data_IF_509563610377
#
_entry.id   IF_509563610377
#
_cell.length_a   1.000
_cell.length_b   1.000
_cell.length_c   1.000
_cell.angle_alpha   90.00
_cell.angle_beta   90.00
_cell.angle_gamma   90.00
#
_symmetry.space_group_name_H-M   'P 1'
#
loop_
_entity.id
_entity.type
_entity.pdbx_description
1 polymer ?
#
# COMPACT_ATOMS: atom_id res chain seq x y z
N UNK A 1 6.03 23.33 -16.91
CA UNK A 1 5.83 24.02 -15.25
C UNK A 1 5.62 23.14 -13.84
N UNK A 2 5.94 23.46 -13.14
CA UNK A 2 6.29 22.51 -12.18
C UNK A 2 5.26 22.31 -11.35
N UNK A 3 4.05 20.95 -10.86
CA UNK A 3 3.19 20.44 -10.52
C UNK A 3 3.15 21.12 -8.84
N UNK A 4 2.19 21.92 -8.56
CA UNK A 4 2.15 22.29 -7.14
C UNK A 4 1.17 21.29 -6.05
N UNK A 5 2.14 20.87 -4.90
CA UNK A 5 1.58 19.72 -4.41
C UNK A 5 1.10 20.00 -3.15
N UNK A 6 0.02 20.11 -2.38
CA UNK A 6 -0.30 19.91 -0.93
C UNK A 6 -0.37 19.13 -0.65
N UNK A 7 -0.05 18.93 0.69
CA UNK A 7 0.12 17.78 1.44
C UNK A 7 -0.52 17.66 2.88
N UNK A 8 -1.11 16.71 3.21
CA UNK A 8 -2.22 17.15 4.11
C UNK A 8 -1.79 15.64 5.16
N UNK A 9 -1.41 16.21 6.46
CA UNK A 9 -1.13 15.25 7.42
C UNK A 9 0.41 14.98 7.46
N UNK A 10 1.61 15.50 8.27
CA UNK A 10 2.95 15.52 8.21
C UNK A 10 3.47 14.96 9.19
N UNK A 11 3.01 13.75 9.72
CA UNK A 11 3.32 12.49 10.04
C UNK A 11 4.82 11.73 9.62
N UNK A 12 5.08 10.88 9.97
CA UNK A 12 6.21 10.47 9.46
C UNK A 12 5.85 9.70 8.04
N UNK A 13 5.17 9.10 7.38
CA UNK A 13 5.22 9.17 6.28
C UNK A 13 4.88 10.44 5.10
N UNK A 14 4.09 11.50 5.71
CA UNK A 14 4.12 12.73 4.96
C UNK A 14 5.52 13.80 4.92
N UNK A 15 6.28 13.95 5.83
CA UNK A 15 7.34 13.68 6.17
C UNK A 15 9.02 13.43 4.71
N UNK A 16 8.37 12.07 5.04
CA UNK A 16 8.90 11.43 3.79
C UNK A 16 8.65 11.32 2.76
N UNK A 17 7.43 11.73 2.08
CA UNK A 17 6.82 12.02 1.42
C UNK A 17 7.11 13.89 0.74
N UNK A 18 7.55 14.62 1.55
CA UNK A 18 7.61 15.89 1.49
C UNK A 18 8.85 15.47 0.81
N UNK A 19 10.05 15.56 1.22
CA UNK A 19 11.61 15.03 0.90
C UNK A 19 11.33 14.16 -0.50
N UNK A 20 10.87 13.24 -0.84
CA UNK A 20 10.83 12.76 -1.92
C UNK A 20 10.50 13.53 -3.09
N UNK A 21 9.25 14.14 -2.72
CA UNK A 21 9.03 15.12 -3.97
C UNK A 21 9.51 16.02 -4.13
N UNK A 22 10.39 16.56 -3.11
CA UNK A 22 10.83 18.14 -3.26
C UNK A 22 12.86 17.80 -3.53
N UNK A 23 12.50 16.05 -3.29
CA UNK A 23 14.47 15.78 -3.84
C UNK A 23 14.61 14.91 -5.06
N UNK A 24 13.54 14.39 -5.03
CA UNK A 24 13.53 12.95 -6.15
C UNK A 24 12.93 12.88 -6.95
N UNK A 25 11.98 13.55 -6.88
CA UNK A 25 10.78 13.63 -7.98
C UNK A 25 11.06 14.89 -8.80
N UNK A 26 11.06 14.31 -10.52
CA UNK A 26 11.31 15.67 -11.28
C UNK A 26 9.67 16.22 -11.57
N UNK A 27 10.07 17.62 -11.46
CA UNK A 27 9.05 18.53 -11.59
C UNK A 27 7.47 18.52 -10.92
N UNK A 28 7.82 18.28 -9.22
CA UNK A 28 6.70 18.55 -8.61
C UNK A 28 7.68 19.09 -7.63
N UNK A 29 6.52 19.97 -6.52
CA UNK A 29 7.22 20.89 -5.22
C UNK A 29 6.15 20.55 -4.29
N UNK A 30 6.44 20.42 -3.26
CA UNK A 30 5.54 20.70 -2.07
C UNK A 30 5.32 22.02 -2.10
N UNK A 31 4.30 23.02 -1.77
CA UNK A 31 3.68 24.21 -2.18
C UNK A 31 3.03 24.62 -1.22
N UNK A 32 2.47 23.63 -0.46
CA UNK A 32 1.21 24.08 0.82
C UNK A 32 1.45 22.91 1.40
N UNK A 33 1.32 22.87 3.18
CA UNK A 33 0.69 21.64 4.02
C UNK A 33 -0.26 22.01 4.72
N UNK A 34 -0.84 21.01 5.48
CA UNK A 34 -1.62 20.79 6.65
C UNK A 34 -1.65 20.26 7.55
N UNK A 35 -1.53 20.26 8.45
CA UNK A 35 -1.68 19.27 9.93
C UNK A 35 -2.45 19.62 11.40
N UNK A 36 -3.05 18.82 11.49
CA UNK A 36 -3.49 19.34 13.01
C UNK A 36 -2.61 19.76 14.40
N UNK A 37 -1.69 19.93 14.03
CA UNK A 37 -0.23 19.57 14.90
C UNK A 37 0.43 21.71 14.21
N UNK A 38 -0.41 23.07 14.33
CA UNK A 38 -0.28 23.52 13.71
C UNK A 38 1.12 24.38 13.88
N UNK A 39 1.89 23.93 15.64
CA UNK A 39 3.61 24.41 15.69
C UNK A 39 4.11 23.32 14.61
N UNK A 40 4.08 22.20 15.02
CA UNK A 40 4.79 21.83 13.55
C UNK A 40 5.21 21.88 12.60
N UNK A 41 3.91 22.01 11.83
CA UNK A 41 3.67 22.21 10.59
C UNK A 41 3.69 23.65 9.93
N UNK A 42 3.61 25.25 11.05
CA UNK A 42 4.66 26.22 10.64
C UNK A 42 5.44 26.00 10.26
N UNK A 43 6.61 25.65 11.26
CA UNK A 43 8.03 25.62 11.24
C UNK A 43 8.67 24.61 10.11
N UNK A 44 7.57 23.43 9.92
CA UNK A 44 8.11 22.77 9.03
C UNK A 44 7.98 23.33 7.56
N UNK A 45 6.71 23.66 7.50
CA UNK A 45 6.28 24.72 6.37
C UNK A 45 7.25 25.87 5.82
N UNK A 46 7.64 26.34 6.81
CA UNK A 46 9.02 27.66 6.83
C UNK A 46 9.69 27.26 6.44
N UNK A 47 10.81 25.53 6.53
CA UNK A 47 11.96 24.85 6.48
C UNK A 47 11.69 24.84 5.11
N UNK A 48 10.75 24.30 4.46
CA UNK A 48 10.44 24.05 3.27
C UNK A 48 10.25 24.90 1.89
N UNK A 49 10.24 25.95 2.47
CA UNK A 49 10.11 27.36 1.74
C UNK A 49 7.83 26.74 1.34
N UNK A 50 7.05 26.33 1.78
CA UNK A 50 5.54 26.13 2.02
C UNK A 50 4.92 27.10 2.42
N UNK A 51 3.47 27.03 2.12
CA UNK A 51 2.84 27.78 2.50
C UNK A 51 1.58 26.96 3.60
N UNK A 52 1.79 26.98 4.78
CA UNK A 52 1.09 26.52 5.71
C UNK A 52 -0.62 27.01 5.94
N UNK A 53 -1.39 25.79 5.98
CA UNK A 53 -3.06 26.15 5.86
C UNK A 53 -3.61 25.83 7.17
N UNK A 54 -4.63 26.42 8.19
CA UNK A 54 -4.68 25.53 9.46
C UNK A 54 -5.55 24.81 9.11
N UNK A 55 -6.46 24.69 7.93
CA UNK A 55 -7.76 23.28 7.34
C UNK A 55 -7.09 23.24 6.23
N UNK A 56 -7.15 21.77 6.08
CA UNK A 56 -7.13 20.81 5.10
C UNK A 56 -7.70 21.05 3.98
N UNK A 57 -9.09 21.52 4.21
CA UNK A 57 -10.43 22.13 3.04
C UNK A 57 -10.05 23.04 2.54
N UNK A 58 -8.88 24.48 2.96
CA UNK A 58 -8.59 25.54 2.62
C UNK A 58 -7.39 24.81 1.68
N UNK A 59 -6.39 24.06 1.85
CA UNK A 59 -5.61 23.53 1.27
C UNK A 59 -5.80 23.02 -0.23
N UNK A 60 -6.92 22.07 0.14
CA UNK A 60 -7.66 21.93 -1.00
C UNK A 60 -8.23 22.51 -1.93
N UNK A 61 -9.00 23.69 -1.21
CA UNK A 61 -9.65 24.50 -2.07
C UNK A 61 -8.88 25.62 -2.70
N UNK A 62 -8.14 25.47 -2.63
CA UNK A 62 -6.34 26.83 -3.06
C UNK A 62 -6.09 26.65 -4.56
N UNK A 63 -6.41 27.94 -5.49
CA UNK A 63 -5.96 27.80 -6.77
C UNK A 63 -4.28 27.60 -6.92
N UNK A 64 -3.37 27.55 -5.57
CA UNK A 64 -2.25 27.82 -6.00
C UNK A 64 -1.53 26.39 -5.46
N UNK A 65 -2.35 24.89 -5.24
CA UNK A 65 -2.32 23.82 -5.73
C UNK A 65 -2.77 23.01 -6.45
N UNK A 66 -2.20 22.46 -7.16
CA UNK A 66 -2.51 21.52 -8.70
C UNK A 66 -3.24 20.05 -8.03
N UNK A 67 -2.24 19.53 -7.22
CA UNK A 67 -2.83 18.13 -6.58
C UNK A 67 -2.67 17.73 -5.17
N UNK A 68 -3.10 16.36 -4.44
CA UNK A 68 -2.73 16.68 -3.09
C UNK A 68 -2.52 15.28 -2.96
N UNK A 69 -1.56 15.80 -1.43
CA UNK A 69 -1.00 13.89 -1.13
C UNK A 69 -1.51 14.26 0.47
N UNK A 70 -2.64 13.04 0.55
CA UNK A 70 -3.74 12.22 1.68
C UNK A 70 -2.66 11.41 2.72
N UNK A 71 -1.98 12.00 3.74
CA UNK A 71 -0.87 11.64 4.56
C UNK A 71 -1.50 11.57 6.13
N UNK A 72 -2.29 12.08 6.12
CA UNK A 72 -3.20 12.19 7.72
C UNK A 72 -3.11 10.95 8.43
N UNK A 73 -4.28 11.33 9.39
CA UNK A 73 -4.75 10.01 10.37
C UNK A 73 -5.32 9.22 9.58
N UNK A 74 -5.52 7.93 9.17
CA UNK A 74 -6.46 7.02 8.31
C UNK A 74 -7.68 7.53 8.79
N UNK A 75 -8.41 7.25 9.58
CA UNK A 75 -10.36 8.12 9.30
C UNK A 75 -10.28 9.47 8.85
N UNK A 76 -9.17 10.29 9.08
CA UNK A 76 -9.64 11.58 7.78
C UNK A 76 -9.08 11.27 6.26
N UNK A 77 -8.91 10.26 5.78
CA UNK A 77 -8.69 9.76 4.20
C UNK A 77 -10.16 10.15 3.54
N UNK A 78 -10.77 9.52 3.86
CA UNK A 78 -12.01 9.49 3.13
C UNK A 78 -12.55 10.98 2.75
N UNK A 79 -12.73 11.28 3.77
CA UNK A 79 -13.20 12.92 3.87
C UNK A 79 -12.45 13.81 2.79
N UNK A 80 -11.09 13.93 3.13
CA UNK A 80 -10.05 14.52 2.38
C UNK A 80 -9.91 14.54 0.47
N UNK A 81 -9.73 12.44 0.72
CA UNK A 81 -9.93 12.24 -0.96
C UNK A 81 -11.61 12.71 -1.95
N UNK A 82 -12.53 12.83 -0.92
CA UNK A 82 -13.96 12.91 -1.43
C UNK A 82 -14.19 14.63 -1.56
N UNK A 83 -13.65 15.59 -0.61
CA UNK A 83 -12.99 17.12 -1.13
C UNK A 83 -12.28 17.22 -2.46
N UNK A 84 -10.94 16.23 -2.38
CA UNK A 84 -10.25 16.49 -3.59
C UNK A 84 -10.77 16.26 -5.13
N UNK A 85 -11.94 15.49 -4.64
CA UNK A 85 -12.28 15.43 -5.89
C UNK A 85 -13.37 15.93 -6.66
N UNK A 86 -14.53 16.50 -5.32
CA UNK A 86 -15.05 17.53 -5.56
C UNK A 86 -14.56 18.71 -5.69
N UNK A 87 -13.45 19.12 -5.85
CA UNK A 87 -12.49 20.29 -6.53
C UNK A 87 -11.48 19.84 -7.86
N UNK A 88 -12.03 18.47 -7.89
CA UNK A 88 -11.14 18.29 -9.48
C UNK A 88 -9.30 18.52 -9.14
N UNK A 89 -8.92 17.94 -8.20
CA UNK A 89 -7.66 17.75 -7.53
C UNK A 89 -7.39 16.56 -7.98
N UNK A 90 -6.58 15.69 -8.54
CA UNK A 90 -5.87 14.55 -8.35
C UNK A 90 -5.40 14.30 -6.57
N UNK A 91 -5.16 12.70 -6.30
CA UNK A 91 -5.06 12.74 -5.03
C UNK A 91 -4.36 11.39 -5.31
N UNK A 92 -3.00 11.73 -4.42
CA UNK A 92 -2.43 10.55 -4.01
C UNK A 92 -2.76 10.12 -2.10
N UNK A 93 -3.80 9.04 -2.07
CA UNK A 93 -3.64 8.86 -0.64
C UNK A 93 -2.85 7.71 -0.37
N UNK A 94 -1.97 7.58 1.03
CA UNK A 94 -1.62 6.48 1.66
C UNK A 94 -2.54 5.65 2.22
N UNK A 95 -2.11 4.49 2.22
CA UNK A 95 -3.05 3.18 2.44
C UNK A 95 -3.59 3.56 4.08
N UNK A 96 -4.75 2.97 4.75
CA UNK A 96 -5.77 2.75 3.62
C UNK A 96 -6.37 3.95 2.95
N UNK A 97 -7.42 3.58 1.62
CA UNK A 97 -8.24 4.54 1.50
C UNK A 97 -9.17 4.90 2.19
N UNK A 98 -10.11 4.35 2.78
CA UNK A 98 -11.21 4.56 3.94
C UNK A 98 -10.84 3.58 4.99
N UNK A 99 -11.29 3.74 6.07
CA UNK A 99 -11.63 2.45 7.17
C UNK A 99 -12.27 1.69 6.48
N UNK A 100 -13.73 2.07 6.56
CA UNK A 100 -14.47 0.76 5.89
C UNK A 100 -14.61 0.63 4.14
N UNK A 101 -15.16 -0.43 3.76
CA UNK A 101 -15.27 -0.63 2.44
C UNK A 101 -16.42 0.24 1.75
N UNK A 102 -17.50 0.51 3.06
CA UNK A 102 -18.78 1.57 2.36
C UNK A 102 -17.97 2.88 1.85
N UNK A 103 -16.53 3.23 3.05
CA UNK A 103 -16.32 4.81 2.73
C UNK A 103 -15.33 3.98 1.55
N UNK A 104 -14.53 3.35 0.71
CA UNK A 104 -13.96 3.45 -0.37
C UNK A 104 -14.79 2.96 -1.49
N UNK A 105 -16.31 3.10 -0.87
CA UNK A 105 -16.92 2.73 -2.19
C UNK A 105 -17.51 4.20 -2.66
N UNK A 106 -18.20 5.08 -1.42
CA UNK A 106 -18.20 5.99 -1.60
C UNK A 106 -17.51 7.36 -2.77
N UNK A 107 -16.11 6.85 -2.15
CA UNK A 107 -14.65 7.69 -3.17
C UNK A 107 -14.92 7.29 -4.75
N UNK A 108 -15.39 5.85 -4.86
CA UNK A 108 -15.35 5.04 -6.00
C UNK A 108 -16.33 5.60 -6.94
N UNK A 109 -17.78 5.67 -5.89
CA UNK A 109 -18.90 6.03 -7.01
C UNK A 109 -18.66 7.54 -6.88
N UNK A 110 -17.43 8.47 -6.52
CA UNK A 110 -17.86 10.12 -6.53
C UNK A 110 -16.33 10.14 -7.91
N UNK A 111 -15.31 8.95 -8.15
CA UNK A 111 -14.83 9.14 -9.15
C UNK A 111 -15.86 8.80 -10.59
N UNK A 112 -17.03 7.81 -10.48
CA UNK A 112 -17.69 7.76 -11.49
C UNK A 112 -18.44 8.30 -11.89
N UNK A 113 -19.08 9.13 -10.57
CA UNK A 113 -19.98 10.46 -11.00
C UNK A 113 -19.21 11.94 -11.71
N UNK A 114 -17.82 11.77 -11.42
CA UNK A 114 -17.22 12.72 -12.37
C UNK A 114 -17.19 11.90 -13.62
N UNK A 115 -16.74 10.95 -14.02
CA UNK A 115 -16.47 10.45 -15.13
C UNK A 115 -15.16 10.44 -15.25
N UNK A 116 -14.26 10.36 -14.17
CA UNK A 116 -12.40 10.27 -14.28
C UNK A 116 -11.56 9.93 -13.19
N UNK A 117 -10.99 9.45 -13.24
CA UNK A 117 -9.85 8.64 -11.80
C UNK A 117 -8.91 9.97 -11.63
N UNK A 118 -8.87 10.46 -10.20
CA UNK A 118 -8.57 11.21 -9.93
C UNK A 118 -7.53 10.76 -8.55
N UNK A 119 -7.74 9.44 -7.88
CA UNK A 119 -7.38 8.95 -6.79
C UNK A 119 -6.13 7.85 -7.41
N UNK A 120 -4.89 7.88 -7.00
CA UNK A 120 -3.94 7.17 -6.72
C UNK A 120 -3.68 6.56 -5.39
N UNK A 121 -3.88 5.09 -4.90
CA UNK A 121 -3.40 4.52 -3.70
C UNK A 121 -2.07 4.17 -3.39
N UNK A 122 -1.12 4.43 -2.18
CA UNK A 122 -0.12 4.50 -1.64
C UNK A 122 0.52 2.88 -1.00
N UNK A 123 0.26 1.72 -2.75
CA UNK A 123 0.52 0.76 -2.45
C UNK A 123 2.08 0.11 -3.52
N UNK A 124 2.69 0.67 -2.87
CA UNK A 124 4.21 0.68 -3.39
C UNK A 124 4.71 -0.31 -4.06
N UNK A 125 4.31 -1.64 -3.16
CA UNK A 125 4.91 -3.39 -3.83
C UNK A 125 4.76 -3.08 -4.98
N UNK A 126 3.75 -2.43 -6.11
CA UNK A 126 3.23 -2.72 -7.49
C UNK A 126 4.29 -1.87 -8.23
N UNK A 127 5.14 -0.82 -7.45
CA UNK A 127 6.39 -0.21 -8.43
C UNK A 127 7.46 -1.03 -8.20
N UNK A 128 7.81 -1.92 -6.86
CA UNK A 128 9.12 -2.98 -6.99
C UNK A 128 9.15 -3.06 -7.79
N UNK A 129 10.71 -3.51 -8.74
CA UNK A 129 11.64 -4.54 -10.09
C UNK A 129 11.01 -5.68 -9.32
N UNK A 130 11.50 -5.78 -8.47
CA UNK A 130 11.13 -7.53 -8.10
C UNK A 130 9.57 -8.15 -8.72
N UNK A 131 8.30 -7.53 -7.98
CA UNK A 131 7.02 -7.39 -8.19
C UNK A 131 6.60 -7.38 -9.48
N UNK A 132 6.94 -6.23 -10.41
CA UNK A 132 7.23 -5.88 -11.70
C UNK A 132 7.62 -7.25 -12.64
N UNK A 133 9.27 -7.83 -12.09
CA UNK A 133 9.90 -8.50 -12.94
C UNK A 133 9.09 -9.98 -12.80
N UNK A 134 8.22 -10.72 -11.94
CA UNK A 134 7.22 -11.61 -11.82
C UNK A 134 6.25 -11.22 -12.58
N UNK A 135 5.65 -10.10 -12.64
CA UNK A 135 4.19 -9.64 -13.01
C UNK A 135 4.16 -10.00 -14.81
N UNK A 136 5.34 -9.28 -14.78
CA UNK A 136 5.75 -9.62 -16.80
C UNK A 136 5.95 -11.15 -16.86
N UNK A 137 6.61 -11.94 -16.08
CA UNK A 137 6.89 -13.06 -16.72
C UNK A 137 5.56 -13.99 -16.46
N UNK A 138 5.04 -13.93 -15.41
CA UNK A 138 3.57 -14.45 -15.71
C UNK A 138 2.58 -14.01 -16.71
N UNK A 139 2.28 -12.82 -17.50
CA UNK A 139 2.11 -12.38 -18.28
C UNK A 139 2.43 -13.28 -19.86
N UNK A 140 3.67 -13.63 -19.79
CA UNK A 140 4.59 -13.87 -21.04
C UNK A 140 3.67 -15.61 -21.29
N UNK A 141 3.06 -16.26 -20.14
CA UNK A 141 2.39 -17.47 -20.22
C UNK A 141 3.49 -18.51 -20.43
N UNK A 142 4.88 -18.53 -20.40
CA UNK A 142 5.64 -19.15 -20.75
C UNK A 142 5.65 -20.63 -19.36
N UNK A 143 5.74 -19.92 -18.25
CA UNK A 143 5.56 -21.41 -17.12
C UNK A 143 3.76 -21.76 -16.78
N UNK A 144 3.53 -21.41 -17.97
CA UNK A 144 1.83 -21.95 -17.60
C UNK A 144 0.66 -21.60 -16.69
N UNK A 145 -0.11 -22.08 -16.38
CA UNK A 145 -1.12 -21.36 -15.39
C UNK A 145 -0.41 -21.52 -14.18
N UNK A 146 -0.77 -20.41 -13.03
CA UNK A 146 -0.53 -20.20 -11.81
C UNK A 146 -1.24 -20.91 -11.22
N UNK A 147 -0.86 -21.70 -9.77
CA UNK A 147 -1.32 -23.04 -9.49
C UNK A 147 -1.31 -22.40 -7.74
N UNK A 148 -0.11 -22.34 -7.32
CA UNK A 148 0.08 -21.79 -5.78
C UNK A 148 0.88 -20.42 -5.94
N UNK A 149 0.63 -19.75 -5.10
CA UNK A 149 1.87 -18.64 -3.90
C UNK A 149 1.68 -18.93 -2.68
N UNK A 150 3.42 -18.53 -2.78
CA UNK A 150 3.50 -18.50 -0.63
C UNK A 150 4.16 -17.28 -1.01
N UNK A 151 3.73 -16.84 0.77
CA UNK A 151 4.74 -15.28 0.59
C UNK A 151 4.36 -15.30 2.27
N UNK A 152 5.41 -14.27 2.75
CA UNK A 152 6.11 -14.45 4.03
C UNK A 152 5.74 -12.75 3.90
N UNK A 153 5.02 -12.20 5.38
CA UNK A 153 5.46 -10.52 5.77
C UNK A 153 6.34 -11.09 6.78
N UNK A 154 7.52 -10.55 6.79
CA UNK A 154 8.03 -10.87 8.06
C UNK A 154 8.71 -9.08 8.68
N UNK A 155 8.52 -8.90 10.13
CA UNK A 155 8.90 -7.66 10.72
C UNK A 155 10.04 -7.78 12.04
N UNK A 156 11.26 -7.37 12.03
CA UNK A 156 11.84 -7.59 12.84
C UNK A 156 11.19 -7.99 14.37
N UNK A 157 10.17 -6.51 14.73
CA UNK A 157 9.50 -5.89 16.31
C UNK A 157 8.51 -4.87 15.57
N UNK A 158 7.40 -5.36 16.32
CA UNK A 158 6.44 -3.92 16.74
C UNK A 158 6.46 -3.60 17.92
N UNK A 159 5.65 -2.11 17.99
CA UNK A 159 5.38 -1.41 19.10
C UNK A 159 3.96 -2.15 19.80
N UNK A 160 4.09 -1.35 21.05
CA UNK A 160 3.13 -2.30 21.74
C UNK A 160 1.46 -1.31 21.64
N UNK A 161 1.41 -0.32 20.00
CA UNK A 161 0.02 0.36 19.96
C UNK A 161 0.06 -0.85 18.84
N UNK A 162 0.68 -1.40 17.95
CA UNK A 162 0.16 -2.50 17.57
C UNK A 162 -0.55 -4.04 18.11
N UNK A 163 -1.53 -4.28 17.45
CA UNK A 163 -2.32 -5.48 18.06
C UNK A 163 -2.99 -6.27 16.78
N UNK A 164 -3.66 -7.13 17.02
CA UNK A 164 -3.67 -8.65 16.13
C UNK A 164 -4.43 -8.38 15.21
N UNK A 165 -5.31 -7.43 15.12
CA UNK A 165 -5.81 -7.01 14.22
C UNK A 165 -4.84 -5.85 13.01
N UNK A 166 -3.97 -5.84 13.23
CA UNK A 166 -3.20 -4.96 12.45
C UNK A 166 -2.29 -5.74 11.34
N UNK A 167 -2.47 -6.84 11.88
CA UNK A 167 -1.45 -8.13 11.14
C UNK A 167 -2.09 -8.13 10.24
N UNK A 168 -3.68 -7.77 10.05
CA UNK A 168 -4.27 -8.24 8.67
C UNK A 168 -4.09 -6.90 7.90
N UNK A 169 -4.90 -6.12 8.80
CA UNK A 169 -5.23 -4.71 7.90
C UNK A 169 -3.88 -3.91 7.68
N UNK A 170 -3.43 -3.30 8.38
CA UNK A 170 -1.74 -3.13 8.47
C UNK A 170 -0.54 -3.52 7.24
N UNK A 171 -0.35 -4.72 7.34
CA UNK A 171 0.49 -5.36 7.06
C UNK A 171 0.15 -6.56 5.82
N UNK A 172 -0.83 -7.21 6.14
CA UNK A 172 -1.04 -8.35 5.03
C UNK A 172 -2.25 -7.54 3.98
N UNK A 173 -1.97 -6.34 4.05
CA UNK A 173 -3.40 -5.74 3.05
C UNK A 173 -1.97 -5.09 1.97
N UNK A 174 -1.18 -5.30 2.39
CA UNK A 174 0.19 -4.93 1.13
C UNK A 174 0.57 -6.14 0.28
N UNK A 175 0.38 -7.50 0.52
CA UNK A 175 0.62 -8.45 -0.09
C UNK A 175 -0.90 -9.04 -0.45
N UNK A 176 -2.18 -8.61 -0.48
CA UNK A 176 -3.57 -8.81 -0.76
C UNK A 176 -3.37 -7.57 -2.15
N UNK A 177 -3.15 -6.38 -1.82
CA UNK A 177 -3.19 -5.49 -3.04
C UNK A 177 -2.18 -5.74 -4.13
N UNK A 178 -0.71 -6.63 -3.67
CA UNK A 178 0.07 -6.93 -4.82
C UNK A 178 -0.59 -8.22 -5.68
N UNK A 179 -0.59 -9.04 -4.60
CA UNK A 179 -1.03 -10.65 -5.36
C UNK A 179 -2.03 -10.16 -6.20
N UNK A 180 -3.12 -9.65 -6.46
CA UNK A 180 -4.87 -9.13 -6.61
C UNK A 180 -3.95 -8.44 -8.26
N UNK A 181 -2.94 -7.72 -7.86
CA UNK A 181 -2.48 -6.98 -9.54
C UNK A 181 -1.37 -8.26 -9.96
N UNK A 182 -0.46 -8.94 -9.51
CA UNK A 182 -0.14 -9.89 -9.87
C UNK A 182 -0.79 -11.03 -10.54
N UNK A 183 -2.08 -11.42 -10.37
CA UNK A 183 -2.75 -12.56 -11.07
C UNK A 183 -3.47 -11.60 -11.60
N UNK A 184 -4.07 -10.41 -11.91
CA UNK A 184 -5.06 -10.12 -12.36
C UNK A 184 -6.14 -10.40 -12.25
N UNK A 185 -6.61 -11.03 -10.92
CA UNK A 185 -8.12 -11.67 -10.75
C UNK A 185 -8.46 -11.25 -8.99
N UNK A 186 -9.71 -11.59 -8.81
CA UNK A 186 -10.21 -11.30 -7.32
C UNK A 186 -9.89 -12.26 -6.71
N UNK A 187 -9.91 -12.03 -5.29
CA UNK A 187 -10.14 -13.45 -4.52
C UNK A 187 -11.80 -13.24 -3.78
N UNK A 188 -11.76 -14.86 -3.82
CA UNK A 188 -13.28 -15.00 -3.26
C UNK A 188 -13.27 -15.62 -1.82
N UNK A 189 -12.15 -16.42 -1.48
CA UNK A 189 -12.04 -16.81 -0.03
C UNK A 189 -11.38 -16.67 0.82
N UNK A 190 -11.47 -16.31 1.88
CA UNK A 190 -10.48 -15.88 3.09
C UNK A 190 -10.70 -17.14 4.26
N UNK A 191 -9.72 -17.71 5.10
CA UNK A 191 -9.36 -18.03 6.33
C UNK A 191 -7.76 -18.03 7.18
N UNK A 192 -8.02 -17.46 7.99
CA UNK A 192 -7.34 -16.74 8.59
C UNK A 192 -7.25 -18.12 9.89
N UNK A 193 -5.83 -18.25 10.26
CA UNK A 193 -5.38 -19.12 11.30
C UNK A 193 -4.29 -18.69 12.17
N UNK A 194 -4.54 -19.07 13.43
CA UNK A 194 -3.93 -18.60 14.34
C UNK A 194 -3.47 -19.92 14.92
N UNK A 195 -2.10 -20.03 14.84
CA UNK A 195 -1.23 -20.73 15.40
C UNK A 195 -1.01 -20.59 17.29
N UNK A 196 -1.65 -22.38 17.95
CA UNK A 196 -1.83 -22.05 19.63
C UNK A 196 -0.43 -21.84 20.23
N UNK A 197 0.86 -21.87 19.43
CA UNK A 197 2.23 -21.23 20.01
C UNK A 197 2.12 -19.81 18.81
N UNK A 198 2.62 -19.02 20.16
CA UNK A 198 3.35 -17.42 19.69
C UNK A 198 4.41 -17.65 19.51
N UNK A 199 5.05 -16.49 19.54
CA UNK A 199 6.65 -15.94 19.49
C UNK A 199 6.73 -15.77 21.46
N UNK A 200 7.58 -15.71 21.92
CA UNK A 200 7.61 -15.03 23.21
C UNK A 200 8.52 -13.79 23.16
N UNK A 201 8.31 -13.29 21.75
CA UNK A 201 8.83 -11.64 21.44
C UNK A 201 7.57 -10.66 21.35
N UNK A 202 6.70 -11.70 21.26
CA UNK A 202 4.86 -10.82 21.29
C UNK A 202 4.77 -10.36 22.31
N UNK A 203 3.63 -8.85 22.44
CA UNK A 203 3.00 -8.64 24.02
C UNK A 203 1.29 -9.54 23.97
N UNK A 204 1.08 -8.58 25.04
CA UNK A 204 -0.16 -9.54 25.49
C UNK A 204 -1.18 -9.04 24.71
N UNK A 205 -1.54 -7.92 23.24
CA UNK A 205 -2.45 -7.32 22.91
C UNK A 205 -2.15 -8.20 21.48
N UNK A 206 -1.25 -8.98 21.03
CA UNK A 206 -0.87 -9.51 19.95
C UNK A 206 -0.76 -11.04 19.58
N UNK A 207 -1.23 -11.53 18.92
CA UNK A 207 -1.68 -12.98 18.40
C UNK A 207 -0.33 -12.84 17.19
N UNK A 208 0.71 -13.45 17.54
CA UNK A 208 1.60 -13.61 16.64
C UNK A 208 2.89 -14.74 16.22
N UNK A 209 3.02 -15.60 15.01
CA UNK A 209 2.61 -15.53 13.91
C UNK A 209 1.09 -15.49 13.78
N UNK A 210 0.78 -14.99 12.31
CA UNK A 210 -0.30 -15.90 11.58
C UNK A 210 -0.43 -16.01 10.20
N UNK A 211 -1.19 -17.03 9.67
CA UNK A 211 -1.46 -17.36 8.86
C UNK A 211 -2.64 -17.04 7.76
N UNK A 212 -2.66 -16.58 6.66
CA UNK A 212 -3.80 -16.30 6.06
C UNK A 212 -3.89 -17.17 4.19
N UNK A 213 -4.77 -18.09 4.39
CA UNK A 213 -5.15 -18.47 2.96
C UNK A 213 -6.18 -17.73 2.06
N UNK A 214 -5.41 -17.40 1.26
CA UNK A 214 -6.69 -16.99 -0.09
C UNK A 214 -7.25 -17.78 -1.05
N UNK A 215 -8.02 -17.50 -1.56
CA UNK A 215 -8.25 -18.73 -3.07
C UNK A 215 -8.82 -17.63 -3.87
N UNK A 216 -8.49 -17.70 -5.21
CA UNK A 216 -9.03 -16.84 -6.25
C UNK A 216 -10.23 -17.66 -7.24
N UNK A 217 -10.67 -16.61 -7.77
CA UNK A 217 -11.83 -17.34 -8.98
C UNK A 217 -11.80 -18.11 -9.58
N UNK A 218 -10.40 -18.12 -10.30
CA UNK A 218 -10.08 -19.65 -10.96
C UNK A 218 -9.37 -20.49 -10.26
N UNK A 219 -9.19 -20.17 -8.95
CA UNK A 219 -8.74 -21.18 -7.57
C UNK A 219 -7.35 -21.50 -7.29
N UNK A 220 -6.70 -20.29 -7.34
CA UNK A 220 -5.12 -20.35 -7.10
C UNK A 220 -5.20 -20.14 -5.82
N UNK A 221 -4.69 -20.87 -4.87
CA UNK A 221 -4.46 -20.89 -3.59
C UNK A 221 -3.09 -20.24 -2.99
N UNK A 222 -3.59 -19.03 -1.96
CA UNK A 222 -2.15 -18.49 -1.64
C UNK A 222 -1.83 -18.66 -0.31
N UNK A 223 -1.05 -19.00 0.24
CA UNK A 223 -0.82 -18.96 1.69
C UNK A 223 0.25 -17.69 1.68
N UNK A 224 -0.26 -17.22 2.66
CA UNK A 224 0.69 -15.80 3.37
C UNK A 224 0.60 -16.05 5.07
N UNK A 225 2.22 -16.00 5.31
CA UNK A 225 2.66 -15.98 6.80
C UNK A 225 2.78 -14.28 7.14
N UNK A 226 2.39 -13.88 8.37
CA UNK A 226 2.25 -12.81 8.65
C UNK A 226 2.98 -13.10 9.99
N UNK A 227 4.38 -12.52 10.53
CA UNK A 227 5.55 -12.86 11.27
C UNK A 227 6.09 -11.49 11.70
N UNK A 228 5.58 -10.58 12.83
CA UNK A 228 5.68 -9.31 13.02
C UNK A 228 7.10 -8.91 14.02
N UNK A 229 6.86 -10.20 14.80
CA UNK A 229 8.58 -10.23 15.94
C UNK A 229 9.56 -10.87 15.21
N UNK A 230 9.95 -11.33 14.28
CA UNK A 230 10.53 -12.26 13.80
C UNK A 230 12.07 -12.25 14.39
N UNK A 231 12.64 -11.35 14.61
CA UNK A 231 13.89 -10.63 15.32
C UNK A 231 15.10 -10.75 13.90
N UNK A 232 14.61 -11.13 13.07
CA UNK A 232 16.05 -11.10 12.22
C UNK A 232 16.05 -9.54 11.26
N UNK A 233 14.86 -9.23 11.36
CA UNK A 233 14.87 -8.07 10.35
C UNK A 233 13.58 -8.15 9.65
N UNK A 234 13.66 -7.17 8.44
CA UNK A 234 12.55 -7.19 7.45
C UNK A 234 12.76 -7.98 6.35
N UNK A 235 11.95 -8.94 6.25
CA UNK A 235 12.30 -9.97 5.35
C UNK A 235 10.62 -9.90 4.58
N UNK A 236 10.51 -10.07 2.99
CA UNK A 236 9.18 -10.24 2.49
C UNK A 236 9.79 -11.19 1.14
N UNK A 237 8.83 -12.17 1.22
CA UNK A 237 9.30 -13.10 0.38
C UNK A 237 7.62 -13.60 -0.70
N UNK A 238 7.99 -13.99 -1.82
CA UNK A 238 6.99 -14.07 -2.64
C UNK A 238 6.98 -15.62 -3.61
N UNK A 239 6.78 -16.21 -4.22
CA UNK A 239 7.08 -17.71 -4.43
C UNK A 239 5.67 -18.20 -5.38
N UNK A 240 5.24 -17.64 -6.40
CA UNK A 240 4.68 -18.49 -7.36
C UNK A 240 5.07 -19.32 -8.22
N UNK A 241 4.03 -20.36 -8.18
CA UNK A 241 3.99 -22.00 -8.32
C UNK A 241 3.57 -21.85 -9.65
N UNK A 242 3.90 -22.40 -10.74
CA UNK A 242 3.10 -22.61 -11.92
C UNK A 242 3.36 -23.84 -12.76
N UNK A 243 2.62 -24.07 -13.67
CA UNK A 243 2.79 -25.70 -14.34
C UNK A 243 4.09 -26.06 -14.86
N UNK A 244 4.88 -25.37 -15.04
CA UNK A 244 6.22 -25.70 -15.92
C UNK A 244 7.27 -24.87 -15.30
N UNK A 245 7.55 -23.98 -14.38
CA UNK A 245 8.43 -23.54 -13.69
C UNK A 245 7.62 -22.65 -12.26
N UNK A 246 8.85 -21.81 -11.28
CA UNK A 246 8.40 -20.80 -10.73
C UNK A 246 9.11 -19.88 -10.51
N UNK A 247 8.23 -18.82 -10.34
CA UNK A 247 9.48 -17.57 -9.96
C UNK A 247 9.60 -16.66 -8.52
N UNK A 248 10.19 -16.19 -8.01
CA UNK A 248 9.97 -15.68 -7.12
C UNK A 248 10.73 -14.10 -6.65
N UNK A 249 10.32 -13.90 -5.59
CA UNK A 249 11.43 -12.67 -5.29
C UNK A 249 12.38 -13.27 -4.52
N UNK A 250 13.28 -12.10 -4.89
CA UNK A 250 14.53 -12.48 -4.11
C UNK A 250 15.58 -10.92 -2.78
N UNK A 251 15.62 -11.46 -2.10
CA UNK A 251 15.84 -10.34 -1.22
C UNK A 251 16.95 -9.64 -1.66
N UNK A 252 16.79 -8.03 -2.05
CA UNK A 252 17.70 -7.04 -2.43
C UNK A 252 19.02 -7.16 -1.73
N UNK A 253 20.44 -7.48 -2.58
CA UNK A 253 21.82 -7.82 -2.29
C UNK A 253 22.50 -6.97 -2.95
N UNK A 254 22.69 -5.68 -1.81
CA UNK A 254 23.90 -4.76 -2.29
C UNK A 254 25.22 -4.98 -1.85
N UNK A 255 25.40 -6.28 -1.04
CA UNK A 255 26.53 -6.43 -0.76
C UNK A 255 26.58 -8.11 0.11
N UNK A 256 28.33 -8.61 0.15
CA UNK A 256 27.75 -9.57 1.20
C UNK A 256 29.12 -9.34 1.84
N UNK A 257 29.73 -9.98 2.93
CA UNK A 257 30.60 -9.75 4.11
C UNK A 257 30.86 -11.71 4.07
N UNK A 258 32.28 -12.17 3.59
CA UNK A 258 32.94 -12.76 3.49
C UNK A 258 34.25 -12.68 4.88
N UNK A 259 34.23 -13.88 6.25
CA UNK A 259 34.87 -13.77 7.35
C UNK A 259 34.80 -15.11 7.73
N UNK A 260 35.69 -15.76 8.74
CA UNK A 260 35.84 -16.71 9.47
C UNK A 260 35.14 -17.93 8.63
N UNK A 261 35.48 -17.86 7.12
CA UNK A 261 35.00 -18.98 6.73
C UNK A 261 33.63 -19.55 6.67
N UNK A 262 32.67 -18.12 6.86
CA UNK A 262 31.02 -17.60 6.62
C UNK A 262 31.11 -16.76 5.24
N UNK A 263 29.93 -16.91 4.55
CA UNK A 263 29.32 -15.74 3.52
C UNK A 263 28.51 -15.39 4.23
N UNK A 264 28.09 -14.09 3.99
CA UNK A 264 26.85 -13.67 4.83
C UNK A 264 26.59 -12.46 3.96
N UNK A 265 25.24 -12.27 3.65
CA UNK A 265 24.28 -10.67 3.56
C UNK A 265 23.44 -10.43 4.65
N UNK A 266 23.42 -9.06 4.28
CA UNK A 266 22.27 -8.19 5.19
C UNK A 266 20.96 -8.72 5.08
N UNK A 267 20.22 -8.69 6.00
CA UNK A 267 19.17 -8.74 5.44
C UNK A 267 18.56 -7.12 6.37
N UNK A 268 17.83 -6.37 5.63
CA UNK A 268 17.02 -4.97 6.40
C UNK A 268 16.82 -4.90 7.47
N UNK A 269 16.56 -3.87 8.04
CA UNK A 269 15.95 -3.99 9.50
C UNK A 269 14.65 -3.05 9.64
N UNK A 270 14.21 -2.23 8.33
CA UNK A 270 13.33 -1.24 8.46
C UNK A 270 12.52 -2.18 6.73
N UNK A 271 11.26 -1.49 6.59
CA UNK A 271 10.58 -1.97 5.52
C UNK A 271 10.72 -0.95 4.76
N UNK A 272 11.44 0.76 4.83
CA UNK A 272 11.87 1.96 4.23
C UNK A 272 13.18 1.38 3.58
N UNK A 273 14.39 0.34 3.97
CA UNK A 273 15.35 0.28 3.05
C UNK A 273 14.66 -0.67 1.93
N UNK A 274 14.08 -1.18 2.43
CA UNK A 274 13.41 -2.44 1.01
C UNK A 274 13.04 -1.89 0.17
N UNK A 275 11.82 -0.56 0.19
CA UNK A 275 10.75 -0.21 -0.89
C UNK A 275 11.24 0.96 -0.86
N UNK A 276 12.59 1.72 -0.64
CA UNK A 276 12.65 3.21 -0.75
C UNK A 276 12.88 3.73 -2.53
N UNK A 277 12.90 2.58 -3.66
CA UNK A 277 13.21 3.16 -4.87
C UNK A 277 11.57 2.62 -5.18
N UNK A 278 11.01 1.67 -4.85
CA UNK A 278 9.21 2.08 -4.97
C UNK A 278 8.33 3.20 -4.84
N UNK A 279 8.71 3.47 -3.55
CA UNK A 279 8.10 4.53 -2.70
C UNK A 279 8.29 6.15 -3.76
N UNK A 280 9.92 6.50 -4.00
CA UNK A 280 10.12 7.34 -4.90
C UNK A 280 9.38 7.29 -6.77
N UNK A 281 9.39 5.68 -7.12
CA UNK A 281 8.89 5.99 -8.27
C UNK A 281 7.37 5.77 -8.26
N UNK A 282 6.53 5.43 -7.32
CA UNK A 282 5.06 5.66 -7.45
C UNK A 282 4.79 7.15 -7.66
N UNK A 283 5.27 8.01 -6.46
CA UNK A 283 5.02 9.75 -6.50
C UNK A 283 5.85 9.87 -8.14
N UNK A 284 6.65 9.58 -8.93
CA UNK A 284 6.93 9.87 -9.88
C UNK A 284 6.45 9.85 -10.67
N UNK A 285 6.00 8.62 -11.04
CA UNK A 285 4.70 7.96 -11.98
C UNK A 285 3.47 8.73 -11.54
N UNK A 286 2.86 9.01 -10.63
CA UNK A 286 1.88 9.79 -9.84
C UNK A 286 1.90 11.29 -10.45
N UNK A 287 3.03 12.12 -10.80
CA UNK A 287 3.29 13.27 -10.97
C UNK A 287 3.31 13.38 -12.33
N UNK A 288 3.53 12.53 -12.92
CA UNK A 288 3.89 12.00 -14.43
C UNK A 288 2.23 12.11 -15.02
N UNK A 289 1.45 11.03 -14.37
CA UNK A 289 0.42 10.97 -14.60
C UNK A 289 -0.62 12.07 -14.63
N UNK A 290 -1.04 12.66 -13.42
CA UNK A 290 -1.20 14.20 -13.01
C UNK A 290 -1.15 15.28 -14.43
N UNK A 291 0.06 14.63 -14.59
CA UNK A 291 0.43 16.35 -15.69
C UNK A 291 0.39 15.74 -16.93
N UNK A 292 0.02 14.30 -17.44
CA UNK A 292 -0.51 13.58 -18.40
C UNK A 292 -2.12 13.78 -18.56
N UNK A 293 -2.74 13.97 -17.43
CA UNK A 293 -3.90 14.09 -16.93
C UNK A 293 -4.60 12.84 -17.58
N UNK A 294 -3.78 11.61 -16.80
CA UNK A 294 -3.83 10.32 -16.56
C UNK A 294 -2.86 9.65 -15.94
N UNK A 295 -4.11 9.03 -14.55
CA UNK A 295 -3.19 8.77 -13.76
C UNK A 295 -3.69 6.93 -13.71
N UNK A 296 -2.26 6.07 -13.51
CA UNK A 296 -2.71 4.51 -13.77
C UNK A 296 -1.94 3.44 -12.55
N UNK A 297 -2.23 4.27 -11.53
CA UNK A 297 -1.27 3.71 -10.39
C UNK A 297 -2.78 2.66 -9.56
N UNK A 298 -2.69 2.37 -8.42
CA UNK A 298 -3.23 2.04 -8.06
C UNK A 298 -4.10 2.65 -7.80
N UNK A 299 -5.96 2.34 -7.91
CA UNK A 299 -6.71 2.99 -8.05
C UNK A 299 -7.71 2.79 -7.02
N UNK A 300 -8.40 3.62 -6.35
CA UNK A 300 -10.21 3.60 -5.78
C UNK A 300 -10.42 2.24 -5.70
N UNK A 301 -10.53 2.00 -6.80
CA UNK A 301 -11.09 0.54 -6.53
C UNK A 301 -10.11 -0.36 -5.91
N UNK A 302 -8.67 -0.53 -6.58
CA UNK A 302 -7.83 -1.38 -5.98
C UNK A 302 -8.00 -1.19 -4.26
N UNK A 303 -8.08 0.14 -3.50
CA UNK A 303 -8.36 0.37 -2.67
C UNK A 303 -9.77 -0.58 -1.81
N UNK A 304 -10.47 0.07 -2.61
CA UNK A 304 -12.05 -0.71 -2.00
C UNK A 304 -11.54 -2.63 -1.93
N UNK A 305 -11.33 -3.15 -2.58
CA UNK A 305 -10.87 -4.36 -2.80
C UNK A 305 -9.75 -5.29 -1.94
N UNK A 306 -9.02 -4.07 -1.64
CA UNK A 306 -7.99 -4.63 -0.62
C UNK A 306 -8.97 -4.33 0.93
N UNK A 307 -9.95 -3.55 1.27
CA UNK A 307 -10.54 -3.21 2.13
C UNK A 307 -11.78 -4.18 2.23
N UNK A 308 -12.19 -4.64 1.29
CA UNK A 308 -13.49 -5.63 1.27
C UNK A 308 -12.86 -7.19 1.70
N UNK A 309 -11.29 -7.38 1.26
CA UNK A 309 -11.15 -8.94 2.01
C UNK A 309 -10.16 -8.10 2.73
N UNK A 310 -9.50 -7.67 3.36
CA UNK A 310 -8.62 -8.00 4.43
C UNK A 310 -10.21 -7.41 6.03
N UNK A 311 -11.38 -7.22 5.54
CA UNK A 311 -12.80 -7.25 6.16
C UNK A 311 -12.93 -8.72 6.65
N UNK A 312 -12.91 -9.49 5.57
CA UNK A 312 -13.27 -10.84 5.04
C UNK A 312 -11.95 -11.88 5.63
N UNK A 313 -10.78 -11.48 5.67
CA UNK A 313 -9.49 -11.71 6.67
C UNK A 313 -9.69 -11.74 8.00
N UNK A 314 -10.28 -10.54 8.65
CA UNK A 314 -10.31 -9.95 9.93
C UNK A 314 -11.52 -10.85 10.48
N UNK A 315 -12.55 -10.92 9.69
CA UNK A 315 -13.94 -11.90 10.03
C UNK A 315 -13.67 -13.00 10.13
N UNK A 316 -12.86 -13.98 9.24
CA UNK A 316 -12.35 -14.99 9.45
C UNK A 316 -11.31 -15.48 10.58
N UNK A 317 -10.33 -14.62 11.13
CA UNK A 317 -9.65 -14.70 11.69
C UNK A 317 -10.15 -14.66 13.43
N UNK A 318 -11.18 -13.92 13.28
CA UNK A 318 -12.08 -13.61 14.78
C UNK A 318 -13.15 -14.95 14.76
N UNK A 319 -13.30 -15.46 13.73
CA UNK A 319 -14.58 -16.90 13.75
C UNK A 319 -13.79 -18.12 13.51
N UNK A 320 -12.65 -18.35 13.04
CA UNK A 320 -11.68 -19.23 13.02
C UNK A 320 -12.21 -19.97 12.10
N UNK A 321 -13.14 -19.31 11.29
CA UNK A 321 -14.05 -19.96 9.99
C UNK A 321 -13.58 -19.50 8.53
N UNK A 322 -13.60 -20.48 7.40
CA UNK A 322 -13.37 -19.89 6.10
C UNK A 322 -14.38 -18.51 5.46
N UNK A 323 -14.22 -17.51 5.09
CA UNK A 323 -15.01 -16.23 4.56
C UNK A 323 -15.42 -16.13 3.15
N UNK A 324 -16.43 -16.21 2.57
CA UNK A 324 -16.27 -15.96 1.38
C UNK A 324 -16.34 -14.29 1.05
N UNK A 325 -15.65 -13.76 0.11
CA UNK A 325 -15.15 -12.36 0.30
C UNK A 325 -16.15 -11.80 -1.24
N UNK A 326 -17.31 -10.72 -0.68
CA UNK A 326 -18.37 -10.38 -1.62
C UNK A 326 -17.72 -9.01 -1.71
N UNK A 327 -18.04 -8.37 -2.78
CA UNK A 327 -17.71 -7.29 -3.34
C UNK A 327 -18.69 -6.76 -4.45
N UNK A 328 -18.55 -5.36 -4.75
CA UNK A 328 -19.65 -5.09 -5.80
C UNK A 328 -19.11 -5.34 -7.08
N UNK A 329 -19.96 -5.05 -8.18
CA UNK A 329 -19.47 -5.27 -9.88
C UNK A 329 -18.10 -4.08 -9.90
N UNK A 330 -17.51 -4.55 -10.47
CA UNK A 330 -15.97 -3.19 -11.04
C UNK A 330 -16.96 -2.29 -11.90
N UNK A 331 -16.89 -1.39 -11.83
CA UNK A 331 -17.30 -0.07 -12.49
C UNK A 331 -16.79 -0.01 -13.80
N UNK A 332 -17.27 0.16 -15.48
CA UNK A 332 -16.52 0.48 -15.80
C UNK A 332 -15.44 1.26 -16.13
N UNK A 333 -15.47 2.42 -15.23
CA UNK A 333 -14.27 3.48 -15.48
C UNK A 333 -13.44 2.34 -14.92
N UNK A 334 -13.09 1.36 -13.84
CA UNK A 334 -11.68 1.11 -13.22
C UNK A 334 -11.56 -0.15 -14.54
N UNK A 335 -12.63 -0.77 -15.79
CA UNK A 335 -12.18 -1.77 -16.48
C UNK A 335 -11.32 -1.39 -17.89
N UNK A 336 -10.02 -1.86 -17.59
CA UNK A 336 -8.92 -1.25 -18.67
C UNK A 336 -9.57 -1.69 -19.76
N UNK A 337 -9.15 -0.53 -20.67
CA UNK A 337 -9.30 -0.63 -22.25
C UNK A 337 -8.36 -1.09 -22.88
#
# INVERSE_FOLDING_TARGET
MELKIGVIGIGAMGRDHIERINERVNGAVVSAISDINKEVAINYATEIGATFFENAEDLIASETVDAVVVTSWDPTHEKYVLESIEKNKYVFCEKPLAIESTGCLNIVDKEVEKNKKFVQVGFMRRYDRGYEDIKRELQSGKLGETLLIHCTHRNEMVDEGYDTPMAVENTAVHEVDALRWLLEEDFVKAEVRLPKKQTTKTHAKLHDPQLILLETESGVIIDLEVFVNCQFGYDINCKVVCEQGEIGLTNPTYYSIKTERKDSTRVPSDWKERFIAAYDRELQLWVEGVKADNVTGPSAWDGYMASVTTSACSEARDTGEEKTIKFEAKPSLYKEK
#
